data_IF_029545380580
#
_entry.id   IF_029545380580
#
_cell.length_a   1.000
_cell.length_b   1.000
_cell.length_c   1.000
_cell.angle_alpha   90.00
_cell.angle_beta   90.00
_cell.angle_gamma   90.00
#
_symmetry.space_group_name_H-M   'P 1'
#
loop_
_entity.id
_entity.type
_entity.pdbx_description
1 polymer ?
#
# COMPACT_ATOMS: atom_id res chain seq x y z
N UNK A 1 -38.34 -22.20 23.09
CA UNK A 1 -38.81 -21.52 22.61
C UNK A 1 -39.21 -21.99 20.89
N UNK A 2 -38.64 -22.49 20.15
CA UNK A 2 -38.74 -22.46 18.85
C UNK A 2 -39.63 -23.28 18.51
N UNK A 3 -39.35 -24.83 19.47
CA UNK A 3 -40.09 -26.02 18.96
C UNK A 3 -41.72 -26.15 19.70
N UNK A 4 -42.50 -24.93 20.34
CA UNK A 4 -43.52 -24.64 21.32
C UNK A 4 -44.33 -24.48 20.47
N UNK A 5 -45.70 -25.48 20.13
CA UNK A 5 -46.92 -25.85 19.75
C UNK A 5 -48.00 -23.87 19.37
N UNK A 6 -46.84 -22.93 19.82
CA UNK A 6 -47.83 -21.59 19.41
C UNK A 6 -47.80 -21.01 17.97
N UNK A 7 -48.88 -20.43 17.92
CA UNK A 7 -49.38 -20.31 16.43
C UNK A 7 -48.99 -18.80 15.74
N UNK A 8 -47.90 -18.45 16.60
CA UNK A 8 -47.67 -17.10 15.91
C UNK A 8 -46.12 -16.57 16.74
N UNK A 9 -45.21 -16.68 16.42
CA UNK A 9 -44.00 -16.23 16.99
C UNK A 9 -43.38 -15.53 15.75
N UNK A 10 -42.86 -14.43 16.58
CA UNK A 10 -41.65 -13.46 15.40
C UNK A 10 -40.45 -13.73 15.72
N UNK A 11 -39.79 -13.73 14.62
CA UNK A 11 -37.89 -13.45 14.86
C UNK A 11 -37.43 -12.78 15.75
N UNK A 12 -38.36 -11.79 16.51
CA UNK A 12 -37.73 -10.36 17.34
C UNK A 12 -37.86 -11.24 18.39
N UNK A 13 -39.01 -12.50 19.02
CA UNK A 13 -39.05 -12.69 19.70
C UNK A 13 -38.28 -13.51 20.24
N UNK A 14 -36.45 -14.11 19.57
CA UNK A 14 -36.01 -14.19 20.20
C UNK A 14 -34.91 -13.58 20.35
N UNK A 15 -35.09 -11.96 20.50
CA UNK A 15 -34.14 -10.83 20.70
C UNK A 15 -33.34 -10.78 21.95
N UNK A 16 -34.60 -11.29 22.97
CA UNK A 16 -33.80 -11.29 24.57
C UNK A 16 -33.12 -12.19 24.76
N UNK A 17 -33.10 -13.59 24.03
CA UNK A 17 -32.67 -14.66 24.06
C UNK A 17 -31.14 -14.49 23.59
N UNK A 18 -30.47 -14.18 22.36
CA UNK A 18 -29.22 -13.37 21.63
C UNK A 18 -28.75 -12.35 22.91
N UNK A 19 -29.70 -11.08 22.94
CA UNK A 19 -29.29 -10.52 24.56
C UNK A 19 -27.96 -9.64 23.83
N UNK A 20 -26.97 -10.00 25.12
CA UNK A 20 -25.66 -9.37 24.83
C UNK A 20 -24.75 -9.81 23.45
N UNK A 21 -25.19 -10.93 23.29
CA UNK A 21 -24.13 -11.42 21.73
C UNK A 21 -24.40 -10.48 20.74
N UNK A 22 -25.72 -9.31 20.55
CA UNK A 22 -25.49 -8.94 19.57
C UNK A 22 -25.09 -7.84 19.16
N UNK A 23 -24.18 -7.39 20.97
CA UNK A 23 -22.55 -6.21 20.71
C UNK A 23 -21.39 -6.97 20.07
N UNK A 24 -21.60 -8.53 21.01
CA UNK A 24 -20.30 -9.08 20.15
C UNK A 24 -20.20 -9.60 19.18
N UNK A 25 -21.45 -9.22 17.90
CA UNK A 25 -21.83 -9.79 16.67
C UNK A 25 -21.44 -7.92 16.13
N UNK A 26 -22.11 -7.33 16.14
CA UNK A 26 -21.75 -5.89 16.03
C UNK A 26 -20.31 -5.32 16.41
N UNK A 27 -19.56 -5.51 17.46
CA UNK A 27 -18.10 -5.50 17.21
C UNK A 27 -17.16 -6.01 16.50
N UNK A 28 -17.82 -7.69 16.27
CA UNK A 28 -17.00 -8.04 14.91
C UNK A 28 -17.25 -8.02 13.81
N UNK A 29 -18.35 -6.92 13.65
CA UNK A 29 -18.55 -6.29 12.59
C UNK A 29 -17.86 -5.13 11.59
N UNK A 30 -17.67 -4.54 13.23
CA UNK A 30 -17.08 -2.90 13.13
C UNK A 30 -15.48 -3.69 13.03
N UNK A 31 -14.81 -4.46 13.80
CA UNK A 31 -13.29 -4.67 13.49
C UNK A 31 -13.29 -5.35 12.38
N UNK A 32 -14.22 -6.21 11.61
CA UNK A 32 -13.67 -6.67 10.15
C UNK A 32 -13.89 -5.29 9.15
N UNK A 33 -14.88 -3.86 9.34
CA UNK A 33 -14.64 -2.86 8.72
C UNK A 33 -13.34 -2.25 8.99
N UNK A 34 -13.38 -2.38 9.77
CA UNK A 34 -11.42 -1.63 10.30
C UNK A 34 -10.60 -2.13 9.83
N UNK A 35 -10.46 -3.58 9.29
CA UNK A 35 -9.45 -4.37 8.72
C UNK A 35 -9.25 -4.14 7.20
N UNK A 36 -10.97 -4.12 6.76
CA UNK A 36 -11.02 -3.75 4.96
C UNK A 36 -10.46 -2.23 4.96
N UNK A 37 -11.06 -1.11 5.65
CA UNK A 37 -10.28 0.04 5.37
C UNK A 37 -8.83 0.03 5.87
N UNK A 38 -8.30 -0.82 6.35
CA UNK A 38 -7.01 -0.59 6.56
C UNK A 38 -6.20 -1.13 5.60
N UNK A 39 -7.05 -2.34 4.80
CA UNK A 39 -5.97 -2.87 3.44
C UNK A 39 -6.50 -1.73 2.27
N UNK A 40 -7.58 -1.60 2.20
CA UNK A 40 -7.84 -1.04 0.79
C UNK A 40 -6.95 0.42 0.72
N UNK A 41 -6.43 0.96 2.14
CA UNK A 41 -5.66 2.51 2.35
C UNK A 41 -4.30 2.07 1.74
N UNK A 42 -3.86 0.49 2.02
CA UNK A 42 -2.99 0.04 1.21
C UNK A 42 -2.46 -0.16 -0.08
N UNK A 43 -3.82 -0.55 -0.23
CA UNK A 43 -3.70 -0.80 -2.05
C UNK A 43 -4.32 0.24 -2.36
N UNK A 44 -4.50 1.84 -1.92
CA UNK A 44 -4.58 2.89 -2.94
C UNK A 44 -3.61 3.48 -2.71
N UNK A 45 -2.05 3.56 -1.63
CA UNK A 45 -0.79 3.55 -2.09
C UNK A 45 0.00 3.05 -2.82
N UNK A 46 -0.20 1.66 -2.99
CA UNK A 46 0.15 0.45 -3.77
C UNK A 46 0.15 1.27 -5.20
N UNK A 47 -1.35 1.58 -5.64
CA UNK A 47 -1.74 2.66 -6.84
C UNK A 47 -0.83 3.34 -7.41
N UNK A 48 -0.76 4.53 -6.22
CA UNK A 48 -0.17 5.95 -6.39
C UNK A 48 1.46 5.29 -6.63
N UNK A 49 1.97 4.54 -5.50
CA UNK A 49 3.56 3.82 -5.91
C UNK A 49 3.69 3.40 -7.25
N UNK A 50 2.87 2.49 -7.84
CA UNK A 50 3.26 2.06 -9.37
C UNK A 50 3.17 2.92 -10.39
N UNK A 51 2.36 3.43 -10.48
CA UNK A 51 2.25 4.95 -11.07
C UNK A 51 3.45 5.51 -11.49
N UNK A 52 3.98 6.12 -9.65
CA UNK A 52 5.11 7.12 -9.99
C UNK A 52 6.20 5.93 -10.36
N UNK A 53 6.38 4.92 -10.13
CA UNK A 53 7.32 3.63 -10.70
C UNK A 53 7.16 3.65 -12.32
N UNK A 54 6.30 3.31 -12.68
CA UNK A 54 6.13 3.88 -14.32
C UNK A 54 6.53 4.74 -14.78
N UNK A 55 6.11 6.10 -14.38
CA UNK A 55 6.61 7.27 -14.49
C UNK A 55 8.33 7.04 -14.71
N UNK A 56 8.97 6.64 -13.15
CA UNK A 56 10.21 7.04 -13.37
C UNK A 56 11.06 5.85 -14.22
N UNK A 57 10.30 4.09 -14.33
CA UNK A 57 10.80 3.77 -15.49
C UNK A 57 10.99 3.64 -16.84
N UNK A 58 9.47 4.99 -17.36
CA UNK A 58 9.54 5.18 -18.32
C UNK A 58 10.29 6.64 -19.09
N UNK A 59 11.17 6.75 -18.24
CA UNK A 59 12.18 8.26 -18.27
C UNK A 59 13.85 7.70 -18.13
N UNK A 60 14.24 6.84 -17.60
CA UNK A 60 15.22 6.23 -16.91
C UNK A 60 15.54 4.57 -17.86
N UNK A 61 16.51 4.49 -18.65
CA UNK A 61 17.50 4.13 -19.22
C UNK A 61 16.72 3.39 -20.69
N UNK A 62 16.21 4.58 -21.11
CA UNK A 62 15.97 4.41 -22.35
C UNK A 62 16.99 3.95 -23.38
N UNK A 63 16.48 3.04 -24.41
CA UNK A 63 17.80 2.54 -24.93
C UNK A 63 18.16 3.04 -26.26
N UNK A 64 16.97 3.77 -26.76
CA UNK A 64 17.30 4.86 -28.15
C UNK A 64 18.52 6.08 -27.38
N UNK A 65 18.70 6.09 -26.18
CA UNK A 65 19.31 7.19 -25.67
C UNK A 65 20.83 6.88 -24.33
N UNK A 66 20.62 5.50 -24.23
CA UNK A 66 21.48 5.07 -23.37
C UNK A 66 23.02 5.23 -23.66
N UNK A 67 23.28 5.44 -24.96
CA UNK A 67 24.81 5.88 -25.33
C UNK A 67 24.75 7.35 -25.33
N UNK A 68 23.99 8.39 -25.22
CA UNK A 68 24.19 9.66 -25.78
C UNK A 68 25.07 10.17 -23.98
N UNK A 69 26.11 10.60 -24.01
CA UNK A 69 26.41 11.18 -22.90
C UNK A 69 25.76 12.54 -22.48
N UNK A 70 25.15 12.74 -23.56
CA UNK A 70 24.01 14.32 -23.25
C UNK A 70 23.20 14.08 -22.51
N UNK A 71 22.23 12.61 -22.82
CA UNK A 71 21.24 12.19 -22.04
C UNK A 71 21.57 11.39 -20.72
N UNK A 72 22.32 10.83 -20.49
CA UNK A 72 23.17 9.75 -19.52
C UNK A 72 23.58 10.62 -18.29
N UNK A 73 23.91 12.11 -17.93
CA UNK A 73 24.81 12.36 -17.45
C UNK A 73 24.24 14.24 -17.13
N UNK A 74 23.56 14.59 -17.61
CA UNK A 74 23.26 16.34 -17.56
C UNK A 74 21.82 16.32 -16.71
N UNK A 75 22.44 17.28 -16.04
CA UNK A 75 20.59 17.97 -15.66
C UNK A 75 19.77 16.70 -14.44
N UNK A 76 18.22 17.46 -14.90
CA UNK A 76 17.25 16.73 -14.46
C UNK A 76 16.98 15.12 -14.37
N UNK A 77 17.59 14.67 -15.52
CA UNK A 77 17.86 12.72 -15.71
C UNK A 77 18.76 12.40 -15.11
N UNK A 78 19.93 12.71 -15.37
CA UNK A 78 21.07 12.35 -14.11
C UNK A 78 20.56 12.10 -12.85
N UNK A 79 19.57 13.47 -12.13
CA UNK A 79 19.17 13.16 -10.75
C UNK A 79 18.26 12.06 -10.67
N UNK A 80 17.69 12.11 -11.61
CA UNK A 80 16.34 10.71 -11.53
C UNK A 80 16.79 9.35 -11.34
N UNK A 81 17.98 9.40 -12.27
CA UNK A 81 18.69 7.92 -12.43
C UNK A 81 19.20 7.61 -10.98
N UNK A 82 20.62 9.33 -10.69
CA UNK A 82 21.23 8.60 -9.23
C UNK A 82 19.72 8.27 -8.16
N UNK A 83 18.45 8.64 -8.28
CA UNK A 83 17.68 8.50 -7.58
C UNK A 83 17.40 7.19 -7.63
N UNK A 84 16.83 6.69 -8.46
CA UNK A 84 16.76 4.81 -9.17
C UNK A 84 17.95 4.05 -8.33
N UNK A 85 19.44 4.82 -8.54
CA UNK A 85 20.21 3.65 -7.80
C UNK A 85 20.39 3.59 -6.56
N UNK A 86 20.11 5.01 -5.82
CA UNK A 86 19.67 5.27 -4.22
C UNK A 86 18.87 4.40 -4.06
N UNK A 87 17.17 4.05 -4.48
CA UNK A 87 16.17 3.30 -4.31
C UNK A 87 16.54 1.66 -4.10
N UNK A 88 17.28 1.39 -5.59
CA UNK A 88 17.18 0.09 -6.24
C UNK A 88 18.42 -0.70 -6.06
N UNK A 89 19.18 -0.22 -6.06
CA UNK A 89 20.98 -0.43 -6.03
C UNK A 89 21.46 -0.34 -4.73
N UNK A 90 20.72 -0.82 -3.46
CA UNK A 90 21.49 -0.51 -2.05
C UNK A 90 22.33 -2.07 -1.88
N UNK A 91 23.54 -1.57 -1.47
CA UNK A 91 24.39 -2.96 -1.08
C UNK A 91 24.54 -2.97 0.36
N UNK A 92 25.04 -4.07 0.60
CA UNK A 92 25.47 -4.45 1.94
C UNK A 92 26.59 -3.90 2.01
N UNK A 93 27.16 -4.11 3.60
CA UNK A 93 28.37 -4.00 4.13
C UNK A 93 29.56 -4.49 3.14
N UNK A 94 29.14 -5.64 3.35
CA UNK A 94 29.61 -6.97 2.10
C UNK A 94 29.43 -7.13 0.98
N UNK A 95 29.26 -6.09 0.18
CA UNK A 95 29.08 -6.10 -1.34
C UNK A 95 28.26 -6.43 -2.12
N UNK A 96 27.03 -6.95 -1.41
CA UNK A 96 26.18 -8.03 -1.89
C UNK A 96 24.69 -6.82 -2.16
N UNK A 97 23.91 -6.59 -3.11
CA UNK A 97 22.87 -6.66 -3.37
C UNK A 97 21.71 -6.68 -2.27
N UNK A 98 20.90 -5.62 -2.00
CA UNK A 98 19.98 -5.34 -0.48
C UNK A 98 19.28 -5.04 -1.18
N UNK A 99 17.68 -5.36 -0.78
CA UNK A 99 16.41 -4.75 -1.09
C UNK A 99 16.15 -4.72 -0.33
N UNK A 100 15.67 -3.72 0.77
CA UNK A 100 14.55 -2.92 1.84
C UNK A 100 13.28 -2.24 1.11
N UNK A 101 12.31 -3.27 1.48
CA UNK A 101 11.06 -2.90 0.85
C UNK A 101 10.58 -1.81 1.83
N UNK A 102 10.92 -1.37 3.16
CA UNK A 102 10.19 -0.29 3.78
C UNK A 102 11.51 1.06 2.93
N UNK A 103 12.58 0.91 2.77
CA UNK A 103 13.60 2.06 2.35
C UNK A 103 12.33 2.52 0.74
N UNK A 104 11.87 1.79 0.31
CA UNK A 104 11.66 1.88 -1.32
C UNK A 104 10.35 2.42 -0.96
N UNK A 105 9.31 1.77 -0.44
CA UNK A 105 8.22 2.59 0.21
C UNK A 105 8.33 4.02 0.52
N UNK A 106 9.54 4.35 2.07
CA UNK A 106 9.55 5.52 2.58
C UNK A 106 9.73 6.43 1.39
N UNK A 107 10.63 6.35 0.85
CA UNK A 107 11.82 7.26 -0.73
C UNK A 107 10.39 7.58 -1.94
N UNK A 108 10.01 6.74 -2.48
CA UNK A 108 8.58 6.50 -3.28
C UNK A 108 7.67 7.31 -2.77
N UNK A 109 6.90 7.12 -1.46
CA UNK A 109 6.07 8.10 -0.66
C UNK A 109 6.77 9.55 -0.24
N UNK A 110 8.05 9.95 -0.18
CA UNK A 110 8.47 11.10 0.01
C UNK A 110 8.24 11.83 -1.69
N UNK A 111 8.85 10.82 -2.12
CA UNK A 111 8.82 11.57 -3.80
C UNK A 111 7.08 12.04 -4.15
N UNK A 112 6.44 11.28 -3.81
CA UNK A 112 5.07 11.52 -4.37
C UNK A 112 4.33 12.46 -3.89
N UNK A 113 4.63 13.01 -1.90
CA UNK A 113 4.07 13.95 -1.57
C UNK A 113 4.79 15.30 -1.90
N UNK A 114 5.99 15.28 -2.30
CA UNK A 114 7.61 16.19 -2.74
C UNK A 114 8.06 16.58 -1.01
N UNK A 115 8.14 15.97 0.20
CA UNK A 115 8.37 15.90 1.26
C UNK A 115 9.81 17.09 0.76
N UNK A 116 10.00 18.22 2.03
CA UNK A 116 11.31 19.20 2.32
C UNK A 116 12.73 18.16 3.01
N UNK A 117 12.40 17.00 3.27
CA UNK A 117 13.76 16.55 3.92
C UNK A 117 14.25 16.19 2.50
N UNK A 118 15.64 16.34 2.54
CA UNK A 118 17.17 16.37 1.60
C UNK A 118 17.57 14.56 2.76
#
# INVERSE_FOLDING_TARGET
>A
YLLSDQTRKSVTDLMPMIGARFYTQLDTVQFRSDVLENELSKELENGRLFRLLVKLATINERPELNMDATWAETGDRYMLKLFRDYVFHQVTADERPWLDMSHVVSCLNKLDCGSPDK
#
